data_IF_148772032667
#
_entry.id   IF_148772032667
#
_cell.length_a   1.000
_cell.length_b   1.000
_cell.length_c   1.000
_cell.angle_alpha   90.00
_cell.angle_beta   90.00
_cell.angle_gamma   90.00
#
_symmetry.space_group_name_H-M   'P 1'
#
loop_
_entity.id
_entity.type
_entity.pdbx_description
1 polymer ?
#
# COMPACT_ATOMS: atom_id res chain seq x y z
N UNK A 1 9.00 23.32 16.96
CA UNK A 1 7.71 23.63 17.17
C UNK A 1 6.85 23.61 16.34
N UNK A 2 6.79 23.96 15.04
CA UNK A 2 6.08 23.63 14.25
C UNK A 2 5.31 22.07 13.81
N UNK A 3 6.16 20.95 13.42
CA UNK A 3 5.89 19.57 13.07
C UNK A 3 4.87 19.16 14.11
N UNK A 4 5.19 19.83 15.65
CA UNK A 4 4.34 19.19 16.37
C UNK A 4 3.28 19.17 16.55
N UNK A 5 2.34 20.53 16.29
CA UNK A 5 1.04 20.81 15.97
C UNK A 5 0.43 19.85 15.30
N UNK A 6 1.14 20.07 13.95
CA UNK A 6 0.34 19.23 12.40
C UNK A 6 -0.25 17.86 13.14
N UNK A 7 0.53 17.50 13.58
CA UNK A 7 0.60 15.54 13.94
C UNK A 7 -0.27 15.19 14.91
N UNK A 8 -0.44 16.27 16.27
CA UNK A 8 -1.80 16.19 16.69
C UNK A 8 -3.01 16.76 16.05
N UNK A 9 -2.81 17.48 15.31
CA UNK A 9 -4.19 17.79 14.71
C UNK A 9 -4.63 16.70 13.67
N UNK A 10 -3.94 16.06 13.13
CA UNK A 10 -4.72 14.71 12.06
C UNK A 10 -4.94 13.63 13.31
N UNK A 11 -4.36 13.63 14.52
CA UNK A 11 -4.71 12.16 15.08
C UNK A 11 -5.97 12.98 15.55
N UNK A 12 -6.24 14.01 16.03
CA UNK A 12 -7.53 14.47 16.70
C UNK A 12 -8.40 14.25 15.22
N UNK A 13 -8.43 14.37 14.24
CA UNK A 13 -9.31 14.55 13.02
C UNK A 13 -9.88 12.69 12.67
N UNK A 14 -8.39 12.26 12.68
CA UNK A 14 -8.79 10.68 12.36
C UNK A 14 -9.62 9.90 13.35
N UNK A 15 -9.22 10.52 14.98
CA UNK A 15 -9.89 9.57 15.99
C UNK A 15 -11.39 10.33 15.72
N UNK A 16 -11.97 11.36 15.74
CA UNK A 16 -12.91 12.23 15.71
C UNK A 16 -14.08 11.54 14.24
N UNK A 17 -13.19 11.36 13.32
CA UNK A 17 -13.96 10.43 12.04
C UNK A 17 -13.97 8.89 12.45
N UNK A 18 -13.32 8.33 12.92
CA UNK A 18 -13.64 6.26 13.31
C UNK A 18 -14.13 6.61 14.40
N UNK A 19 -14.76 7.35 15.66
CA UNK A 19 -15.45 7.60 16.50
C UNK A 19 -16.50 7.78 15.62
N UNK A 20 -17.01 8.97 15.54
CA UNK A 20 -18.13 8.99 14.82
C UNK A 20 -18.79 8.43 13.68
N UNK A 21 -18.25 7.62 12.91
CA UNK A 21 -18.24 6.87 12.23
C UNK A 21 -19.09 5.32 13.04
N UNK A 22 -18.12 4.84 13.57
CA UNK A 22 -18.69 4.00 14.84
C UNK A 22 -20.15 4.46 15.58
N UNK A 23 -19.87 5.62 16.25
CA UNK A 23 -21.24 5.51 16.78
C UNK A 23 -22.58 5.77 15.97
N UNK A 24 -22.20 6.51 14.97
CA UNK A 24 -23.03 6.56 13.50
C UNK A 24 -23.62 5.02 13.44
N UNK A 25 -22.86 4.40 13.16
CA UNK A 25 -23.08 2.71 12.74
C UNK A 25 -24.04 2.13 13.74
N UNK A 26 -23.40 2.44 15.33
CA UNK A 26 -24.37 1.86 16.70
C UNK A 26 -25.57 2.22 17.03
N UNK A 27 -25.62 3.99 16.46
CA UNK A 27 -26.97 4.24 16.47
C UNK A 27 -28.24 4.26 15.49
N UNK A 28 -27.67 3.17 14.80
CA UNK A 28 -28.89 3.00 13.63
C UNK A 28 -29.49 1.62 14.39
N UNK A 29 -30.61 1.99 14.27
CA UNK A 29 -32.18 1.07 14.79
C UNK A 29 -31.60 -0.66 14.70
N UNK A 30 -31.54 -0.65 13.34
CA UNK A 30 -31.00 -2.05 13.16
C UNK A 30 -29.92 -3.01 13.21
N UNK A 31 -28.75 -2.24 13.82
CA UNK A 31 -27.84 -2.57 14.27
C UNK A 31 -27.84 -3.14 15.98
N UNK A 32 -29.35 -2.36 16.31
CA UNK A 32 -29.39 -3.01 17.65
C UNK A 32 -30.52 -4.25 17.56
N UNK A 33 -30.89 -5.00 16.48
CA UNK A 33 -31.73 -6.21 16.26
C UNK A 33 -29.73 -7.41 16.81
N UNK A 34 -31.01 -8.33 17.05
CA UNK A 34 -29.67 -9.78 17.39
C UNK A 34 -29.12 -9.53 16.38
N UNK A 35 -29.32 -9.66 14.42
CA UNK A 35 -29.13 -10.50 13.42
C UNK A 35 -27.47 -9.61 13.63
N UNK A 36 -27.89 -8.47 14.17
CA UNK A 36 -25.92 -7.80 14.07
C UNK A 36 -25.69 -7.64 15.47
N UNK A 37 -25.53 -8.67 16.31
CA UNK A 37 -24.84 -9.00 17.65
C UNK A 37 -23.50 -8.57 17.09
N UNK A 38 -22.84 -9.37 16.37
CA UNK A 38 -21.56 -9.26 16.05
C UNK A 38 -21.00 -7.97 15.85
N UNK A 39 -21.57 -7.17 14.95
CA UNK A 39 -21.38 -5.83 14.70
C UNK A 39 -21.29 -5.03 15.39
N UNK A 40 -22.29 -4.89 16.01
CA UNK A 40 -22.44 -4.60 17.43
C UNK A 40 -21.34 -4.30 18.49
N UNK A 41 -20.85 -5.76 18.73
CA UNK A 41 -20.02 -6.19 19.70
C UNK A 41 -18.47 -5.36 18.92
N UNK A 42 -17.97 -5.54 17.67
CA UNK A 42 -17.10 -5.35 16.93
C UNK A 42 -17.33 -3.46 17.25
N UNK A 43 -18.16 -2.91 17.15
CA UNK A 43 -18.22 -1.05 17.26
C UNK A 43 -17.87 -1.31 18.61
N UNK A 44 -18.57 -1.64 19.43
CA UNK A 44 -18.62 -1.74 21.22
C UNK A 44 -16.84 -1.64 21.21
N UNK A 45 -16.47 -2.82 20.95
CA UNK A 45 -14.76 -2.84 21.30
C UNK A 45 -13.90 -1.94 20.98
N UNK A 46 -13.82 -1.49 19.42
CA UNK A 46 -13.22 -1.05 18.69
C UNK A 46 -13.63 0.75 19.23
N UNK A 47 -14.73 1.13 19.30
CA UNK A 47 -14.75 2.28 20.41
C UNK A 47 -14.22 2.41 21.96
N UNK A 48 -14.37 1.28 22.30
CA UNK A 48 -13.37 1.18 23.72
C UNK A 48 -12.29 1.22 23.78
N UNK A 49 -11.39 0.54 22.67
CA UNK A 49 -10.12 0.47 22.42
C UNK A 49 -9.72 2.25 22.21
N UNK A 50 -10.46 2.54 21.34
CA UNK A 50 -10.08 3.76 20.96
C UNK A 50 -10.23 4.76 21.78
N UNK A 51 -11.40 4.51 22.67
CA UNK A 51 -11.38 5.77 23.90
C UNK A 51 -9.99 5.40 24.92
N UNK A 52 -9.61 4.12 25.17
CA UNK A 52 -8.84 4.21 26.20
C UNK A 52 -7.42 4.15 25.73
N UNK A 53 -7.34 4.16 24.10
CA UNK A 53 -5.93 4.82 23.54
C UNK A 53 -5.97 6.48 23.42
N UNK A 54 -6.88 7.25 23.75
CA UNK A 54 -7.26 8.72 23.65
C UNK A 54 -7.07 9.56 24.62
N UNK A 55 -7.60 8.46 26.03
CA UNK A 55 -7.11 8.95 27.37
C UNK A 55 -6.06 8.34 27.90
N UNK A 56 -4.91 7.93 27.30
CA UNK A 56 -3.45 7.12 27.74
C UNK A 56 -2.74 8.56 26.93
N UNK A 57 -3.44 8.93 25.93
CA UNK A 57 -2.71 10.32 25.00
C UNK A 57 -2.87 11.62 25.78
N UNK A 58 -3.95 11.47 26.77
CA UNK A 58 -4.24 12.91 27.04
C UNK A 58 -3.05 13.37 28.42
N UNK A 59 -2.46 13.95 28.58
CA UNK A 59 -1.45 14.36 29.82
C UNK A 59 -2.64 14.95 31.02
N UNK A 60 -1.93 14.26 31.77
CA UNK A 60 -2.53 14.81 33.48
C UNK A 60 -2.23 15.74 33.61
N UNK A 61 -3.71 17.13 33.62
CA UNK A 61 -3.35 18.25 34.45
C UNK A 61 -2.70 17.83 35.83
N UNK A 62 -1.92 18.70 36.09
CA UNK A 62 -1.09 18.14 37.71
C UNK A 62 0.32 18.62 37.72
N UNK A 63 0.72 19.76 37.53
CA UNK A 63 1.78 20.67 38.36
C UNK A 63 3.49 20.35 37.96
N UNK A 64 4.02 21.38 38.11
CA UNK A 64 5.71 21.10 38.02
C UNK A 64 6.65 20.64 39.02
N UNK A 65 7.65 19.86 38.83
CA UNK A 65 9.06 20.36 39.01
C UNK A 65 9.75 19.63 37.81
N UNK A 66 10.77 20.32 37.27
CA UNK A 66 12.02 19.61 36.44
C UNK A 66 13.04 19.03 36.83
N UNK A 67 13.50 18.59 36.23
CA UNK A 67 14.69 17.16 36.56
C UNK A 67 15.41 16.88 35.13
N UNK A 68 16.16 17.42 34.60
CA UNK A 68 17.25 17.37 33.49
C UNK A 68 17.75 16.09 33.15
N UNK A 69 17.49 15.49 32.25
CA UNK A 69 18.49 14.58 31.62
C UNK A 69 18.92 14.53 30.31
N UNK A 70 19.83 14.69 29.42
CA UNK A 70 19.60 14.83 27.97
C UNK A 70 20.13 13.29 27.34
N UNK A 71 19.01 13.24 26.97
CA UNK A 71 18.92 12.35 25.86
C UNK A 71 17.86 12.28 24.64
N UNK A 72 18.45 12.24 23.42
CA UNK A 72 17.61 12.22 22.80
C UNK A 72 16.54 11.10 22.98
N UNK A 73 15.10 11.23 22.18
CA UNK A 73 13.68 10.54 22.66
C UNK A 73 14.12 9.60 21.11
N UNK A 74 14.68 8.15 21.48
CA UNK A 74 14.87 7.29 20.10
C UNK A 74 13.28 7.66 19.62
N UNK A 75 13.50 7.50 18.08
CA UNK A 75 12.44 7.47 17.23
C UNK A 75 11.96 5.98 17.41
N UNK A 76 10.75 5.99 18.67
CA UNK A 76 9.83 5.63 18.28
C UNK A 76 8.76 5.30 17.33
N UNK A 77 8.42 4.60 16.81
CA UNK A 77 7.65 4.28 15.49
C UNK A 77 6.45 4.81 16.14
N UNK A 78 6.18 6.00 15.38
CA UNK A 78 4.36 6.72 15.79
C UNK A 78 3.40 6.03 16.40
N UNK A 79 3.25 5.78 17.71
CA UNK A 79 2.03 5.26 18.56
C UNK A 79 0.74 5.82 17.75
N UNK A 80 0.49 5.59 16.57
CA UNK A 80 -0.46 5.64 15.92
C UNK A 80 -1.39 4.57 16.26
N UNK A 81 -2.88 4.99 16.37
CA UNK A 81 -4.02 4.27 16.51
C UNK A 81 -4.52 3.82 14.76
N UNK A 82 -3.59 2.38 14.74
CA UNK A 82 -3.84 1.76 13.41
C UNK A 82 -5.12 1.66 13.31
N UNK A 83 -5.51 2.16 12.04
CA UNK A 83 -7.12 2.11 11.67
C UNK A 83 -7.47 0.56 10.93
N UNK A 84 -6.04 0.18 10.15
CA UNK A 84 -5.67 -0.76 9.97
C UNK A 84 -6.57 -2.14 11.11
N UNK A 85 -5.86 -2.26 12.39
CA UNK A 85 -6.82 -2.90 13.33
C UNK A 85 -8.39 -2.93 13.40
N UNK A 86 -8.59 -1.70 13.29
CA UNK A 86 -10.67 -1.42 13.08
C UNK A 86 -10.95 -1.49 11.82
N UNK A 87 -10.69 -2.36 11.24
CA UNK A 87 -10.95 -2.65 9.88
C UNK A 87 -12.16 -3.53 10.12
N UNK A 88 -12.60 -4.06 10.78
CA UNK A 88 -13.77 -5.61 11.29
C UNK A 88 -14.98 -5.21 11.10
N UNK A 89 -15.08 -4.21 12.32
CA UNK A 89 -16.93 -3.15 12.40
C UNK A 89 -16.90 -2.92 10.43
N UNK A 90 -16.04 -2.20 9.89
CA UNK A 90 -16.00 -1.43 8.81
C UNK A 90 -16.39 -2.60 7.81
N UNK A 91 -16.17 -3.79 7.75
CA UNK A 91 -16.34 -5.06 6.61
C UNK A 91 -17.66 -5.99 7.62
N UNK A 92 -18.01 -5.78 8.63
CA UNK A 92 -19.15 -6.70 9.09
C UNK A 92 -20.41 -5.59 8.39
N UNK A 93 -19.75 -4.15 8.56
CA UNK A 93 -20.72 -3.33 7.94
C UNK A 93 -21.11 -3.15 7.10
N UNK A 94 -20.26 -3.52 6.00
CA UNK A 94 -20.55 -3.72 4.45
C UNK A 94 -20.99 -4.97 3.65
N UNK A 95 -21.23 -5.99 4.67
CA UNK A 95 -22.16 -7.39 4.43
C UNK A 95 -23.59 -7.01 5.03
N UNK A 96 -23.88 -5.97 5.35
CA UNK A 96 -25.10 -5.96 6.24
C UNK A 96 -26.28 -5.46 5.22
N UNK A 97 -27.36 -5.98 5.60
CA UNK A 97 -28.88 -5.94 4.34
C UNK A 97 -29.02 -4.52 4.28
N UNK A 98 -28.78 -3.99 5.38
CA UNK A 98 -28.95 -2.40 5.40
C UNK A 98 -28.43 -1.57 4.39
N UNK A 99 -29.10 -1.00 3.14
CA UNK A 99 -28.22 0.04 2.63
C UNK A 99 -27.52 1.20 3.38
N UNK A 100 -28.30 1.99 4.49
CA UNK A 100 -28.08 2.78 4.97
C UNK A 100 -26.42 2.68 5.60
N UNK A 101 -26.29 1.68 6.54
CA UNK A 101 -25.47 1.19 6.93
C UNK A 101 -24.02 1.06 5.63
N UNK A 102 -24.49 0.09 4.77
CA UNK A 102 -23.50 -0.45 4.14
C UNK A 102 -22.53 1.46 3.43
N UNK A 103 -23.94 2.35 2.86
CA UNK A 103 -23.24 3.82 2.53
C UNK A 103 -22.63 4.40 3.36
N UNK A 104 -22.80 4.66 4.67
CA UNK A 104 -21.90 5.04 5.49
C UNK A 104 -20.77 4.48 5.86
N UNK A 105 -20.59 2.87 5.70
CA UNK A 105 -19.39 2.07 6.05
C UNK A 105 -18.24 2.68 4.79
N UNK A 106 -19.15 2.97 3.45
CA UNK A 106 -18.01 3.14 2.24
C UNK A 106 -17.99 4.38 2.38
N UNK A 107 -18.70 5.42 3.14
CA UNK A 107 -18.25 6.56 2.73
C UNK A 107 -17.18 7.23 4.15
N UNK A 108 -16.73 6.59 5.06
CA UNK A 108 -15.68 6.28 5.99
C UNK A 108 -15.18 5.65 5.68
N UNK A 109 -14.63 4.39 5.17
CA UNK A 109 -13.58 3.91 4.64
C UNK A 109 -12.74 4.90 2.93
N UNK A 110 -13.84 5.34 2.72
CA UNK A 110 -13.28 6.28 1.42
C UNK A 110 -12.64 7.30 2.26
N UNK A 111 -13.07 8.52 3.35
CA UNK A 111 -12.37 9.32 3.71
C UNK A 111 -11.45 8.93 4.60
N UNK A 112 -10.84 7.65 5.10
CA UNK A 112 -9.55 6.79 5.93
C UNK A 112 -8.83 7.11 5.08
N UNK A 113 -9.21 6.60 3.54
CA UNK A 113 -7.91 6.34 2.40
C UNK A 113 -7.33 7.26 1.85
N UNK A 114 -8.66 8.39 1.75
CA UNK A 114 -8.61 9.72 1.29
C UNK A 114 -7.16 10.67 2.17
N UNK A 115 -7.27 10.81 3.78
CA UNK A 115 -6.65 11.42 4.85
C UNK A 115 -5.13 10.50 5.07
N UNK A 116 -4.84 9.38 4.34
CA UNK A 116 -3.86 8.61 4.34
C UNK A 116 -3.41 8.04 6.27
N UNK A 117 -4.78 7.85 6.66
CA UNK A 117 -5.36 7.42 7.88
C UNK A 117 -5.60 5.77 7.55
N UNK A 118 -5.88 5.09 6.94
CA UNK A 118 -5.99 3.73 6.70
C UNK A 118 -4.78 3.79 5.54
N UNK A 119 -3.63 3.23 5.44
CA UNK A 119 -2.72 2.48 4.39
C UNK A 119 -2.49 1.14 4.37
N UNK A 120 -3.29 0.12 5.33
CA UNK A 120 -3.20 -1.00 4.88
C UNK A 120 -1.72 -1.97 4.34
N UNK A 121 -0.72 -1.30 4.91
CA UNK A 121 0.28 -1.91 4.77
C UNK A 121 0.78 -3.53 5.27
N UNK A 122 -0.15 -3.58 6.16
CA UNK A 122 0.25 -5.27 7.24
C UNK A 122 -0.37 -5.92 6.25
N UNK A 123 0.51 -7.08 6.07
CA UNK A 123 0.04 -8.67 5.37
C UNK A 123 -1.27 -8.92 6.32
N UNK A 124 -2.05 -8.99 5.04
CA UNK A 124 -3.47 -9.94 5.61
C UNK A 124 -3.11 -11.09 5.82
N UNK A 125 -3.96 -11.48 6.96
CA UNK A 125 -3.51 -12.73 7.87
C UNK A 125 -4.56 -13.51 7.34
N UNK A 126 -5.51 -13.53 6.43
CA UNK A 126 -6.08 -14.43 5.45
C UNK A 126 -5.13 -14.96 3.94
N UNK A 127 -4.44 -14.10 3.41
CA UNK A 127 -3.87 -14.41 2.18
C UNK A 127 -1.98 -14.02 2.22
N UNK A 128 -1.54 -15.08 1.71
CA UNK A 128 0.14 -14.79 1.75
C UNK A 128 0.20 -13.91 0.70
N UNK A 129 1.30 -12.64 0.57
CA UNK A 129 1.53 -11.46 -0.16
C UNK A 129 0.07 -10.89 -0.63
N UNK A 130 -0.95 -10.57 0.09
CA UNK A 130 -1.83 -9.46 0.17
C UNK A 130 -1.41 -8.42 0.63
N UNK A 131 -2.06 -7.25 0.89
CA UNK A 131 -2.18 -6.34 2.56
C UNK A 131 -3.34 -6.14 2.77
N UNK A 132 -3.75 -5.91 3.84
CA UNK A 132 -4.85 -5.70 4.12
C UNK A 132 -5.95 -4.39 3.47
N UNK A 133 -5.14 -3.30 3.02
CA UNK A 133 -5.70 -2.86 1.68
C UNK A 133 -6.51 -3.32 0.57
N UNK A 134 -6.34 -4.61 0.32
CA UNK A 134 -6.25 -5.58 -1.04
C UNK A 134 -7.93 -5.53 -0.72
N UNK A 135 -7.70 -6.62 0.54
CA UNK A 135 -8.70 -7.14 1.33
C UNK A 135 -10.19 -6.20 1.48
N UNK A 136 -9.81 -4.57 1.75
CA UNK A 136 -10.27 -3.47 1.95
C UNK A 136 -10.96 -3.03 0.85
N UNK A 137 -10.08 -2.94 -0.55
CA UNK A 137 -10.73 -2.91 -1.75
C UNK A 137 -11.87 -3.94 -2.25
N UNK A 138 -11.67 -5.54 -1.91
CA UNK A 138 -12.39 -6.56 -2.03
C UNK A 138 -13.62 -6.40 -1.34
N UNK A 139 -13.92 -5.78 -0.44
CA UNK A 139 -14.70 -5.58 0.63
C UNK A 139 -15.53 -4.59 0.16
N UNK A 140 -15.32 -3.64 -0.33
CA UNK A 140 -15.65 -2.41 -1.44
C UNK A 140 -16.40 -2.82 -2.40
N UNK A 141 -16.08 -3.64 -3.17
CA UNK A 141 -15.97 -3.90 -4.65
C UNK A 141 -17.21 -5.16 -4.35
N UNK A 142 -17.27 -6.18 -2.99
CA UNK A 142 -18.32 -6.66 -2.81
C UNK A 142 -19.54 -6.65 -2.41
N UNK A 143 -19.30 -5.41 -2.14
CA UNK A 143 -20.89 -4.51 -1.83
C UNK A 143 -21.69 -4.11 -3.50
N UNK A 144 -21.19 -4.17 -4.04
CA UNK A 144 -22.26 -4.51 -5.50
C UNK A 144 -22.39 -6.05 -5.78
N UNK A 145 -23.63 -6.03 -5.77
CA UNK A 145 -23.97 -7.71 -6.27
C UNK A 145 -25.18 -7.72 -7.38
N UNK A 146 -24.79 -6.36 -8.31
CA UNK A 146 -25.92 -6.29 -9.49
C UNK A 146 -26.77 -4.88 -9.05
N UNK A 147 -27.67 -4.84 -10.69
CA UNK A 147 -28.34 -3.73 -10.66
C UNK A 147 -29.95 -3.47 -9.76
N UNK A 148 -29.93 -4.73 -8.83
CA UNK A 148 -30.86 -4.14 -7.63
C UNK A 148 -29.96 -3.78 -6.32
N UNK A 149 -28.66 -3.22 -6.49
CA UNK A 149 -27.64 -2.91 -5.56
C UNK A 149 -28.44 -1.46 -5.33
N UNK A 150 -28.51 -0.86 -3.85
CA UNK A 150 -29.10 0.45 -3.46
C UNK A 150 -28.16 1.53 -4.63
N UNK A 151 -28.71 2.52 -5.03
CA UNK A 151 -27.89 3.59 -5.94
C UNK A 151 -27.30 4.75 -5.52
N UNK A 152 -27.75 4.70 -3.68
CA UNK A 152 -26.99 5.38 -2.83
C UNK A 152 -25.73 4.33 -2.35
N UNK A 153 -25.49 3.46 -2.15
CA UNK A 153 -24.64 2.28 -2.31
C UNK A 153 -23.89 2.13 -3.22
N UNK A 154 -24.45 1.95 -4.34
CA UNK A 154 -23.23 1.95 -5.74
C UNK A 154 -22.79 3.51 -5.64
N UNK A 155 -23.28 4.92 -5.37
CA UNK A 155 -22.76 6.09 -5.94
C UNK A 155 -21.29 5.82 -4.99
N UNK A 156 -21.47 5.41 -3.66
CA UNK A 156 -20.35 5.21 -2.49
C UNK A 156 -19.47 4.35 -3.28
N UNK A 157 -19.86 3.10 -3.56
CA UNK A 157 -18.63 2.19 -3.81
C UNK A 157 -17.52 2.70 -5.32
N UNK A 158 -18.66 3.78 -6.29
CA UNK A 158 -17.41 4.26 -7.17
C UNK A 158 -16.62 5.48 -6.27
N UNK A 159 -16.99 6.35 -5.67
CA UNK A 159 -16.40 7.42 -4.79
C UNK A 159 -15.28 6.41 -4.38
N UNK A 160 -15.81 5.32 -3.27
CA UNK A 160 -14.27 4.41 -2.46
C UNK A 160 -13.53 4.23 -3.66
N UNK A 161 -13.96 3.63 -4.79
CA UNK A 161 -12.66 2.84 -5.57
C UNK A 161 -12.14 3.70 -5.97
N UNK A 162 -12.54 5.41 -6.56
CA UNK A 162 -11.91 6.43 -7.36
C UNK A 162 -11.03 6.50 -6.16
N UNK A 163 -10.86 6.80 -5.06
CA UNK A 163 -9.87 7.13 -4.04
C UNK A 163 -8.93 6.14 -3.44
N UNK A 164 -9.40 4.98 -3.34
CA UNK A 164 -8.19 3.72 -2.98
C UNK A 164 -7.03 4.26 -4.52
N UNK A 165 -7.90 3.49 -5.60
CA UNK A 165 -7.00 3.57 -6.48
C UNK A 165 -5.77 5.05 -6.99
N UNK A 166 -6.23 6.40 -6.87
CA UNK A 166 -5.85 7.04 -6.83
C UNK A 166 -5.08 7.88 -5.89
N UNK A 167 -5.49 7.03 -4.51
CA UNK A 167 -4.40 7.74 -3.46
C UNK A 167 -3.16 7.45 -3.42
N UNK A 168 -1.74 8.67 -3.29
CA UNK A 168 -0.92 7.82 -3.10
C UNK A 168 -0.09 7.33 -2.08
N UNK A 169 -1.33 7.01 -1.17
CA UNK A 169 -0.43 7.05 -0.15
C UNK A 169 -0.74 4.64 0.31
N UNK A 170 -0.95 4.56 -0.95
CA UNK A 170 -1.71 3.23 -0.13
C UNK A 170 -0.84 2.33 -1.82
N UNK A 171 -0.10 1.45 -1.74
CA UNK A 171 0.55 0.30 -2.97
C UNK A 171 -0.75 -0.97 -2.95
N UNK A 172 -1.25 -1.03 -3.94
CA UNK A 172 -2.29 -2.19 -4.37
C UNK A 172 -1.78 -2.71 -5.03
N UNK A 173 -2.41 -4.24 -5.12
CA UNK A 173 -1.92 -5.36 -6.01
C UNK A 173 -2.84 -4.89 -7.09
N UNK A 174 -1.93 -6.21 -8.23
CA UNK A 174 -2.41 -5.58 -9.75
C UNK A 174 -3.76 -6.14 -9.76
N UNK A 175 -4.04 -7.96 -9.40
CA UNK A 175 -5.11 -8.03 -9.17
C UNK A 175 -5.95 -7.37 -8.65
N UNK A 176 -6.02 -6.77 -7.48
CA UNK A 176 -7.04 -5.81 -6.95
C UNK A 176 -7.42 -4.29 -7.71
N UNK A 177 -6.75 -3.89 -8.12
CA UNK A 177 -6.70 -3.21 -8.82
C UNK A 177 -7.67 -3.43 -10.13
N UNK A 178 -7.12 -4.81 -10.87
CA UNK A 178 -8.18 -4.83 -12.19
C UNK A 178 -9.30 -5.23 -11.73
N UNK A 179 -9.56 -5.73 -10.21
CA UNK A 179 -11.30 -5.76 -9.83
C UNK A 179 -12.04 -4.86 -9.51
N UNK A 180 -11.05 -3.41 -9.01
CA UNK A 180 -11.81 -2.12 -8.53
C UNK A 180 -12.40 -2.03 -10.12
N UNK A 181 -11.48 -1.80 -11.19
CA UNK A 181 -11.49 -1.55 -12.29
C UNK A 181 -13.05 -2.12 -12.93
N UNK A 182 -12.90 -3.89 -12.71
CA UNK A 182 -14.21 -4.44 -13.38
C UNK A 182 -15.36 -3.90 -12.34
N UNK A 183 -15.27 -3.67 -11.10
CA UNK A 183 -16.83 -3.31 -10.56
C UNK A 183 -17.18 -2.42 -10.48
N UNK A 184 -16.07 -1.01 -11.05
CA UNK A 184 -16.38 0.30 -11.74
C UNK A 184 -17.63 0.47 -12.92
N UNK A 185 -16.82 -1.02 -14.10
CA UNK A 185 -17.81 -1.02 -15.15
C UNK A 185 -18.43 -1.27 -14.67
N UNK A 186 -18.60 -2.63 -14.43
CA UNK A 186 -19.66 -3.50 -14.03
C UNK A 186 -21.13 -2.03 -13.12
N UNK A 187 -20.97 -1.52 -12.52
CA UNK A 187 -22.05 -0.63 -11.95
C UNK A 187 -22.24 0.39 -13.47
N UNK A 188 -21.41 0.79 -13.93
CA UNK A 188 -21.59 1.64 -15.13
C UNK A 188 -22.57 0.91 -16.34
N UNK A 189 -22.43 -0.35 -16.45
CA UNK A 189 -23.77 -1.48 -17.71
C UNK A 189 -24.88 -1.59 -16.59
N UNK A 190 -24.73 -1.92 -15.41
CA UNK A 190 -26.00 -2.39 -14.83
C UNK A 190 -26.77 -1.71 -14.01
N UNK A 191 -26.19 -0.18 -13.41
CA UNK A 191 -26.81 0.89 -12.83
C UNK A 191 -28.35 0.87 -14.07
N UNK A 192 -29.24 1.39 -13.36
CA UNK A 192 -30.70 2.18 -14.15
C UNK A 192 -30.74 3.93 -13.56
N UNK A 193 -29.72 4.87 -12.73
CA UNK A 193 -29.42 5.71 -12.39
C UNK A 193 -28.18 6.64 -13.41
N UNK A 194 -28.98 7.38 -14.28
CA UNK A 194 -27.87 8.10 -15.40
C UNK A 194 -26.75 8.81 -14.34
N UNK A 195 -27.08 9.66 -13.36
CA UNK A 195 -25.35 10.02 -12.47
C UNK A 195 -24.83 8.95 -11.85
N UNK A 196 -25.25 7.61 -11.81
CA UNK A 196 -24.30 6.95 -11.35
C UNK A 196 -23.52 6.65 -12.76
N UNK A 197 -24.01 6.20 -13.72
CA UNK A 197 -23.35 5.81 -14.77
C UNK A 197 -22.51 6.72 -15.40
N UNK A 198 -23.23 8.33 -15.22
CA UNK A 198 -22.35 9.16 -15.83
C UNK A 198 -20.95 9.21 -14.62
N UNK A 199 -21.09 9.17 -13.87
CA UNK A 199 -19.83 9.08 -12.43
C UNK A 199 -18.60 8.02 -12.76
N UNK A 200 -19.27 6.87 -12.87
CA UNK A 200 -18.34 5.72 -12.98
C UNK A 200 -17.97 5.56 -14.55
N UNK A 201 -18.33 6.11 -15.43
CA UNK A 201 -17.97 6.77 -16.89
C UNK A 201 -16.39 7.32 -16.46
N UNK A 202 -16.60 8.53 -15.80
CA UNK A 202 -16.00 9.62 -15.30
C UNK A 202 -14.56 9.03 -14.49
N UNK A 203 -15.24 8.31 -13.75
CA UNK A 203 -13.89 7.57 -12.71
C UNK A 203 -13.27 6.27 -13.60
N UNK A 204 -13.90 5.50 -14.37
CA UNK A 204 -12.56 4.41 -14.64
C UNK A 204 -12.13 5.32 -15.54
N UNK A 205 -12.24 6.25 -16.72
CA UNK A 205 -11.42 7.09 -17.34
C UNK A 205 -10.21 7.70 -16.32
N UNK A 206 -10.57 8.67 -15.26
CA UNK A 206 -9.80 8.78 -14.15
C UNK A 206 -8.76 7.34 -13.43
N UNK A 207 -9.18 6.30 -12.88
CA UNK A 207 -8.46 5.45 -12.65
C UNK A 207 -7.94 4.84 -13.69
N UNK A 208 -8.08 4.41 -14.51
CA UNK A 208 -7.08 4.13 -16.00
C UNK A 208 -6.14 5.30 -16.03
N UNK A 209 -6.28 6.35 -16.06
CA UNK A 209 -5.42 7.31 -16.59
C UNK A 209 -3.98 7.65 -15.06
N UNK A 210 -4.75 7.50 -13.96
CA UNK A 210 -3.64 7.23 -13.20
C UNK A 210 -2.73 6.20 -12.62
N UNK A 211 -3.31 5.15 -12.90
CA UNK A 211 -2.62 3.56 -13.05
C UNK A 211 -1.66 3.35 -14.50
N UNK A 212 -1.97 4.11 -15.46
CA UNK A 212 -1.17 4.21 -16.60
C UNK A 212 0.33 5.09 -16.27
N UNK A 213 0.02 6.57 -15.53
CA UNK A 213 0.62 7.40 -15.38
C UNK A 213 1.72 6.80 -13.97
N UNK A 214 1.23 6.18 -13.33
CA UNK A 214 1.86 5.72 -12.33
C UNK A 214 3.01 4.45 -12.92
N UNK A 215 2.20 3.37 -13.55
CA UNK A 215 3.57 2.43 -14.25
C UNK A 215 4.22 3.07 -15.07
N UNK A 216 3.91 4.11 -15.73
CA UNK A 216 5.22 4.94 -16.85
C UNK A 216 6.19 5.07 -15.76
N UNK A 217 5.63 6.09 -14.94
CA UNK A 217 6.46 7.28 -13.54
C UNK A 217 7.67 5.66 -13.08
N UNK A 218 6.99 4.44 -12.33
CA UNK A 218 7.75 3.39 -11.79
C UNK A 218 8.38 3.03 -12.61
N UNK A 219 8.51 2.67 -14.04
CA UNK A 219 9.25 1.94 -15.46
C UNK A 219 10.49 3.39 -15.23
N UNK A 220 10.02 4.41 -14.87
CA UNK A 220 11.04 5.11 -15.88
C UNK A 220 11.98 5.59 -14.12
N UNK A 221 11.65 5.74 -12.93
CA UNK A 221 12.36 5.86 -11.78
C UNK A 221 13.38 4.31 -11.72
N UNK A 222 12.84 3.17 -11.95
CA UNK A 222 13.70 1.40 -12.30
C UNK A 222 14.93 1.91 -13.41
N UNK A 223 14.57 2.74 -14.01
CA UNK A 223 15.44 2.81 -15.34
C UNK A 223 16.40 3.52 -14.75
N UNK A 224 16.49 4.66 -14.18
CA UNK A 224 17.05 5.98 -13.50
C UNK A 224 17.85 5.00 -12.42
N UNK A 225 17.11 4.27 -11.86
CA UNK A 225 17.91 3.34 -10.65
C UNK A 225 18.88 2.60 -11.58
N UNK A 226 18.40 1.78 -12.38
CA UNK A 226 19.37 0.58 -13.10
C UNK A 226 20.75 1.37 -13.84
N UNK A 227 20.28 2.72 -14.65
CA UNK A 227 21.69 3.43 -14.89
C UNK A 227 22.46 4.11 -13.90
N UNK A 228 22.17 4.34 -12.95
CA UNK A 228 22.82 4.59 -11.25
C UNK A 228 24.07 3.77 -11.01
N UNK A 229 23.11 2.70 -10.94
CA UNK A 229 24.06 1.11 -10.41
C UNK A 229 25.21 0.76 -11.31
N UNK A 230 25.05 1.10 -12.88
CA UNK A 230 25.95 0.79 -13.56
C UNK A 230 27.17 1.51 -13.86
N UNK A 231 26.33 2.76 -13.36
CA UNK A 231 27.53 3.92 -13.55
C UNK A 231 28.46 3.49 -12.12
N UNK A 232 27.66 3.42 -10.74
CA UNK A 232 28.48 3.15 -9.75
C UNK A 232 29.51 1.67 -9.61
N UNK A 233 29.10 0.92 -10.57
CA UNK A 233 30.05 -0.42 -10.77
C UNK A 233 31.48 -0.21 -11.63
N UNK A 234 30.47 0.71 -12.93
CA UNK A 234 31.93 1.19 -13.48
C UNK A 234 33.03 2.11 -12.94
N UNK A 235 32.43 2.77 -11.88
CA UNK A 235 33.37 3.22 -11.03
C UNK A 235 34.33 2.71 -10.16
N UNK A 236 33.45 1.63 -9.55
CA UNK A 236 34.64 0.91 -8.89
C UNK A 236 35.30 -0.08 -9.57
N UNK A 237 35.39 -0.79 -10.37
CA UNK A 237 36.08 -1.30 -11.16
C UNK A 237 37.07 -0.50 -11.87
N UNK A 238 37.03 0.70 -12.25
CA UNK A 238 38.38 2.01 -12.68
C UNK A 238 38.91 2.14 -10.80
N UNK A 239 38.51 1.69 -10.15
CA UNK A 239 39.50 2.42 -8.25
C UNK A 239 39.37 0.98 -7.74
N UNK A 240 39.70 -0.11 -8.52
CA UNK A 240 40.54 -1.50 -7.94
C UNK A 240 41.82 -1.05 -8.06
N UNK A 241 43.02 -1.11 -7.09
CA UNK A 241 44.04 -0.98 -7.57
C UNK A 241 44.71 -2.05 -7.89
N UNK A 242 44.76 -1.84 -9.09
CA UNK A 242 45.79 -2.36 -10.03
C UNK A 242 46.96 -3.44 -9.58
N UNK A 243 46.46 -4.47 -8.75
CA UNK A 243 47.87 -5.74 -8.40
C UNK A 243 48.65 -5.77 -9.79
N UNK A 244 49.82 -5.24 -9.98
CA UNK A 244 50.20 -5.35 -11.31
C UNK A 244 51.44 -6.76 -10.90
N UNK A 245 50.71 -7.91 -11.58
CA UNK A 245 51.73 -8.51 -11.48
C UNK A 245 51.58 -9.61 -13.16
N UNK A 246 52.46 -8.85 -13.87
CA UNK A 246 52.90 -9.65 -15.20
C UNK A 246 52.64 -10.62 -15.28
N UNK A 247 52.29 -11.68 -16.07
CA UNK A 247 52.18 -12.78 -16.85
C UNK A 247 53.55 -13.18 -17.29
N UNK A 248 54.76 -13.58 -16.57
CA UNK A 248 55.90 -13.80 -17.63
C UNK A 248 55.67 -15.12 -18.52
N UNK A 249 55.78 -14.49 -19.24
CA UNK A 249 55.52 -15.75 -20.64
C UNK A 249 56.79 -16.92 -20.88
N UNK A 250 56.21 -17.89 -21.07
CA UNK A 250 57.46 -19.45 -20.79
C UNK A 250 58.30 -19.24 -21.96
N UNK A 251 59.95 -18.71 -21.52
CA UNK A 251 60.54 -18.68 -22.88
C UNK A 251 60.92 -20.21 -23.58
N UNK A 252 60.88 -20.44 -24.38
CA UNK A 252 61.00 -21.38 -25.97
C UNK A 252 63.07 -21.81 -25.10
N UNK A 253 63.41 -23.01 -24.50
CA UNK A 253 64.20 -23.51 -24.53
C UNK A 253 65.07 -23.95 -25.90
N UNK A 254 66.27 -23.26 -26.63
CA UNK A 254 66.95 -23.02 -27.57
C UNK A 254 67.80 -24.02 -27.15
N UNK A 255 67.90 -25.83 -27.62
CA UNK A 255 68.87 -26.46 -27.39
C UNK A 255 69.80 -25.88 -28.51
N UNK A 256 71.55 -26.33 -28.48
CA UNK A 256 72.33 -26.58 -29.72
C UNK A 256 72.45 -27.28 -30.39
N UNK A 257 73.06 -27.18 -31.64
CA UNK A 257 72.75 -28.31 -32.85
C UNK A 257 73.83 -29.34 -32.88
N UNK A 258 73.54 -30.46 -33.10
CA UNK A 258 74.33 -31.49 -33.02
C UNK A 258 74.72 -31.15 -34.54
N UNK A 259 75.86 -31.45 -34.63
CA UNK A 259 77.08 -31.37 -36.06
C UNK A 259 76.97 -33.13 -36.37
N UNK A 260 76.43 -33.29 -37.43
CA UNK A 260 76.28 -35.06 -38.43
C UNK A 260 77.22 -34.80 -39.58
N UNK A 261 78.29 -34.96 -39.73
CA UNK A 261 79.05 -34.77 -41.29
C UNK A 261 78.83 -35.75 -41.93
N UNK A 262 78.59 -35.96 -43.01
CA UNK A 262 78.91 -36.71 -43.64
C UNK A 262 78.88 -38.21 -44.39
N UNK A 263 78.28 -38.10 -46.00
CA UNK A 263 78.08 -38.95 -46.96
C UNK A 263 77.26 -40.23 -47.00
N UNK A 264 76.45 -40.82 -48.11
CA UNK A 264 76.89 -40.43 -49.58
C UNK A 264 75.79 -40.92 -50.40
N UNK A 265 75.18 -40.60 -51.56
CA UNK A 265 74.51 -41.44 -53.09
C UNK A 265 73.91 -42.63 -52.39
N UNK A 266 73.01 -42.78 -53.50
CA UNK A 266 72.67 -43.16 -54.95
C UNK A 266 71.06 -42.95 -55.30
N UNK A 267 70.46 -42.37 -56.34
CA UNK A 267 70.21 -42.89 -57.62
C UNK A 267 69.33 -43.80 -57.86
N UNK A 268 67.83 -43.87 -58.13
CA UNK A 268 67.44 -44.40 -59.53
C UNK A 268 66.53 -45.93 -58.95
N UNK A 269 65.21 -45.63 -59.98
CA UNK A 269 64.69 -46.96 -59.57
C UNK A 269 63.03 -47.18 -59.39
#
# INVERSE_FOLDING_TARGET
>A
MYEGKKTKEGKKTKNMFLTRALEKILADKEVKKAHHSQLRKACEVALEEIKAETEKQSPPHGEAKGGSSTLPPVKSKTNFIEADKYFLPFELACQSKCPRIVSTSLDCLQKLIAYGHLTGNAPDSTTPGKKLIDRIIETICGCFQGPQTDEGVQLQIIKALLTAVTSQHIEIHEGTVLQAVRTCYNIYLASKNLINQTTAKATLTQMLNVIFARMENQALQEAKQMEKERHRQHHHLLQSPVSHHEPESPQLRYLPPQTVDHMSQEHEG
#
